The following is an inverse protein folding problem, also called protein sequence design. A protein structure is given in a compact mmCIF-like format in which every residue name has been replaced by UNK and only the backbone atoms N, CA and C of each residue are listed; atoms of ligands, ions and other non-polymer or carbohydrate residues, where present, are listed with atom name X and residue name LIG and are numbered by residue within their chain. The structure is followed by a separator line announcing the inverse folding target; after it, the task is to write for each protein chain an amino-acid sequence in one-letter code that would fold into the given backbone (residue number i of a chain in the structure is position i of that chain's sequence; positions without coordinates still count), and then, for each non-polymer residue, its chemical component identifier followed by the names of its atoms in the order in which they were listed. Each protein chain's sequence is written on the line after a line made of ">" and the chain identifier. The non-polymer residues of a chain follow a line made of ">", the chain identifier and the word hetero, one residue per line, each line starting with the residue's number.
data_IF_338255519615
#
_entry.id   IF_338255519615
#
_cell.length_a   1.000
_cell.length_b   1.000
_cell.length_c   1.000
_cell.angle_alpha   90.00
_cell.angle_beta   90.00
_cell.angle_gamma   90.00
#
_symmetry.space_group_name_H-M   'P 1'
#
loop_
_entity.id
_entity.type
_entity.pdbx_description
1 polymer ?
#
# COMPACT_ATOMS: atom_id res chain seq x y z
N UNK A 1 -2.14 10.10 -1.30
CA UNK A 1 -2.12 8.73 -1.92
C UNK A 1 -3.29 8.68 -2.91
N UNK A 2 -2.88 8.41 -4.38
CA UNK A 2 -4.42 8.44 -5.48
C UNK A 2 -4.23 6.91 -5.77
N UNK A 3 -5.26 6.60 -5.99
CA UNK A 3 -5.24 5.05 -6.56
C UNK A 3 -5.04 5.17 -8.67
N UNK A 4 -4.44 4.57 -8.80
CA UNK A 4 -4.10 4.53 -10.20
C UNK A 4 -4.72 3.73 -11.02
N UNK A 5 -4.67 2.20 -10.41
CA UNK A 5 -5.99 1.58 -11.10
C UNK A 5 -6.20 0.53 -9.70
N UNK A 6 -7.61 -0.36 -10.35
CA UNK A 6 -8.21 -1.49 -9.51
C UNK A 6 -8.65 -2.79 -10.41
N UNK A 7 -8.44 -4.12 -9.53
CA UNK A 7 -8.62 -4.67 -10.48
C UNK A 7 -9.61 -5.71 -9.39
N UNK A 8 -11.09 -6.01 -9.02
CA UNK A 8 -11.95 -6.50 -7.97
C UNK A 8 -11.63 -7.97 -8.28
N UNK A 9 -11.35 -8.32 -9.67
CA UNK A 9 -11.52 -10.16 -9.74
C UNK A 9 -10.37 -10.41 -8.95
N UNK A 10 -9.28 -9.83 -9.27
CA UNK A 10 -8.15 -10.41 -8.46
C UNK A 10 -7.64 -9.81 -6.67
N UNK A 11 -8.49 -8.99 -6.33
CA UNK A 11 -8.86 -8.42 -5.33
C UNK A 11 -7.19 -7.56 -4.86
N UNK A 12 -6.90 -6.39 -6.13
CA UNK A 12 -5.62 -5.98 -6.07
C UNK A 12 -6.18 -4.47 -6.38
N UNK A 13 -5.24 -3.66 -6.07
CA UNK A 13 -5.22 -1.97 -6.39
C UNK A 13 -3.74 -1.58 -6.36
N UNK A 14 -3.24 -0.53 -7.26
CA UNK A 14 -2.24 0.32 -7.47
C UNK A 14 -2.66 1.77 -7.10
N UNK A 15 -1.43 2.36 -6.07
CA UNK A 15 -1.69 3.39 -6.08
C UNK A 15 -0.41 4.36 -6.34
N UNK A 16 -0.47 5.28 -6.38
CA UNK A 16 0.43 6.76 -5.99
C UNK A 16 0.80 7.92 -5.37
N UNK A 17 1.69 7.91 -4.62
CA UNK A 17 2.22 9.38 -3.74
C UNK A 17 3.23 10.05 -4.37
N UNK A 18 3.45 10.91 -3.73
CA UNK A 18 4.20 12.16 -4.30
C UNK A 18 5.03 12.44 -3.45
N UNK A 19 6.61 12.14 -3.32
CA UNK A 19 7.42 12.76 -1.86
C UNK A 19 7.59 14.15 -1.59
N UNK A 20 7.53 14.78 -0.71
CA UNK A 20 7.16 16.38 -0.52
C UNK A 20 8.44 17.02 -1.36
N UNK A 21 9.94 16.21 -1.00
CA UNK A 21 10.96 16.95 -0.81
C UNK A 21 11.28 17.30 -2.34
N UNK A 22 11.27 16.42 -2.94
CA UNK A 22 11.71 16.84 -4.90
C UNK A 22 10.58 16.20 -5.75
N UNK A 23 9.45 15.73 -5.20
CA UNK A 23 8.06 15.44 -6.30
C UNK A 23 8.45 14.40 -6.62
N UNK A 24 9.10 13.43 -6.04
CA UNK A 24 9.33 11.61 -6.62
C UNK A 24 8.04 11.30 -6.30
N UNK A 25 7.27 9.88 -7.77
CA UNK A 25 6.18 9.74 -7.64
C UNK A 25 6.63 8.11 -6.68
N UNK A 26 6.22 7.19 -6.15
CA UNK A 26 6.38 6.13 -5.42
C UNK A 26 5.20 5.72 -5.63
N UNK A 27 5.28 3.99 -5.99
CA UNK A 27 3.97 3.30 -6.45
C UNK A 27 3.82 2.61 -5.13
N UNK A 28 2.75 1.86 -4.84
CA UNK A 28 2.30 1.14 -4.09
C UNK A 28 1.60 0.19 -4.11
N UNK A 29 1.26 -1.11 -4.29
CA UNK A 29 0.58 -2.39 -4.89
C UNK A 29 -0.11 -2.93 -3.64
N UNK A 30 -1.28 -3.12 -3.46
CA UNK A 30 -2.10 -4.05 -2.35
C UNK A 30 -2.68 -5.35 -2.99
N UNK A 31 -2.69 -6.32 -2.05
CA UNK A 31 -3.51 -7.77 -2.40
C UNK A 31 -4.10 -7.73 -1.62
N UNK A 32 -5.33 -8.64 -1.88
CA UNK A 32 -5.51 -9.52 -0.85
C UNK A 32 -5.81 -10.57 -1.23
N UNK A 33 -5.43 -12.00 -0.56
CA UNK A 33 -5.99 -13.17 -0.74
C UNK A 33 -6.59 -14.14 0.49
N UNK A 34 -7.13 -14.99 0.06
CA UNK A 34 -8.17 -15.64 1.07
C UNK A 34 -7.16 -16.41 1.78
N UNK A 35 -6.86 -16.64 2.82
CA UNK A 35 -5.58 -17.74 3.88
C UNK A 35 -6.77 -18.72 4.29
N UNK A 36 -7.77 -18.79 4.85
CA UNK A 36 -8.63 -19.60 5.09
C UNK A 36 -10.13 -19.23 4.92
N UNK A 37 -10.78 -19.82 5.37
CA UNK A 37 -12.31 -19.40 5.64
C UNK A 37 -12.70 -18.15 6.10
N UNK A 38 -11.76 -17.74 7.25
CA UNK A 38 -12.30 -16.84 8.44
C UNK A 38 -11.13 -15.83 8.38
N UNK A 39 -10.15 -15.78 7.29
CA UNK A 39 -9.03 -14.83 7.25
C UNK A 39 -8.31 -14.50 5.96
N UNK A 40 -7.60 -13.57 5.96
CA UNK A 40 -6.95 -13.03 4.46
C UNK A 40 -5.71 -12.19 4.92
N UNK A 41 -4.94 -12.70 4.04
CA UNK A 41 -3.56 -12.38 3.78
C UNK A 41 -3.37 -11.05 2.69
N UNK A 42 -2.99 -9.44 3.10
CA UNK A 42 -2.66 -8.94 2.60
C UNK A 42 -1.46 -8.51 2.59
N UNK A 43 -0.79 -8.89 0.76
CA UNK A 43 0.45 -8.25 0.43
C UNK A 43 0.51 -7.36 0.04
N UNK A 44 1.23 -6.41 0.91
CA UNK A 44 1.56 -4.46 0.75
C UNK A 44 2.86 -4.91 0.58
N UNK A 45 3.42 -3.89 -0.67
CA UNK A 45 4.28 -3.57 -1.51
C UNK A 45 4.55 -1.40 -2.22
N UNK A 46 5.80 -1.27 -1.68
CA UNK A 46 5.88 0.32 -2.19
C UNK A 46 7.33 0.18 -2.11
N UNK A 47 7.69 1.26 -3.39
CA UNK A 47 8.61 1.40 -4.16
C UNK A 47 9.15 2.79 -4.56
N UNK A 48 9.81 3.50 -4.76
CA UNK A 48 9.98 4.78 -4.83
C UNK A 48 10.71 4.70 -6.40
N UNK A 49 10.09 5.21 -7.94
CA UNK A 49 10.69 5.37 -8.89
C UNK A 49 12.26 5.84 -9.18
N UNK A 50 12.50 7.04 -8.49
CA UNK A 50 13.76 7.28 -8.40
C UNK A 50 14.59 7.38 -6.95
N UNK A 51 15.89 7.13 -6.81
CA UNK A 51 16.50 6.74 -6.32
C UNK A 51 17.05 5.50 -5.80
N UNK A 52 18.59 5.57 -5.01
CA UNK A 52 19.02 4.13 -4.80
C UNK A 52 18.76 3.75 -2.76
N UNK A 53 18.58 4.88 -1.99
CA UNK A 53 18.03 4.90 -1.00
C UNK A 53 16.62 5.78 -0.92
N UNK A 54 15.98 5.00 -0.01
CA UNK A 54 14.22 5.69 0.77
C UNK A 54 14.52 5.86 1.83
N UNK A 55 15.73 6.04 2.80
CA UNK A 55 15.39 6.55 4.08
C UNK A 55 14.42 5.59 4.70
N UNK A 56 14.03 4.59 4.83
CA UNK A 56 12.90 4.45 5.00
C UNK A 56 11.51 4.51 4.82
N UNK A 57 11.22 5.20 4.12
CA UNK A 57 10.34 6.48 3.62
C UNK A 57 9.08 5.40 2.89
N UNK A 58 9.24 4.02 2.48
CA UNK A 58 8.40 2.71 1.97
C UNK A 58 8.14 2.14 3.12
N UNK A 59 8.97 1.83 4.14
CA UNK A 59 8.59 0.97 5.01
C UNK A 59 7.42 1.68 6.28
N UNK A 60 7.92 3.09 5.98
CA UNK A 60 6.84 3.88 6.95
C UNK A 60 5.66 4.19 6.32
N UNK A 61 5.66 3.71 4.95
CA UNK A 61 4.06 3.97 4.24
C UNK A 61 3.61 2.54 5.01
N UNK A 62 4.01 1.53 4.60
CA UNK A 62 3.17 0.05 4.69
C UNK A 62 2.50 0.16 6.37
N UNK A 63 3.75 0.72 7.51
CA UNK A 63 3.11 0.36 8.66
C UNK A 63 1.78 1.56 8.68
N UNK A 64 1.95 2.76 8.02
CA UNK A 64 0.70 3.98 8.33
C UNK A 64 -0.11 3.41 7.35
N UNK A 65 -0.28 2.37 6.12
CA UNK A 65 -1.75 1.61 5.72
C UNK A 65 -1.95 0.72 6.53
N UNK A 66 -1.36 -0.16 7.56
CA UNK A 66 -2.08 -1.19 8.51
C UNK A 66 -2.23 -0.68 9.59
N UNK A 67 -1.87 0.52 10.55
CA UNK A 67 -2.20 1.26 11.09
C UNK A 67 -3.87 1.80 10.99
N UNK A 68 -3.88 2.14 9.71
CA UNK A 68 -5.03 2.63 9.37
C UNK A 68 -6.16 1.63 9.32
N UNK A 69 -5.84 0.72 8.12
CA UNK A 69 -6.70 -0.61 8.39
C UNK A 69 -7.44 -1.08 9.32
N UNK A 70 -6.33 -1.63 10.51
CA UNK A 70 -6.80 -1.96 11.81
C UNK A 70 -7.92 -0.84 12.48
N UNK A 71 -7.70 0.07 12.46
CA UNK A 71 -9.09 1.50 12.61
C UNK A 71 -9.93 1.17 12.16
N UNK A 72 -9.79 0.81 10.70
CA UNK A 72 -10.88 0.69 10.11
C UNK A 72 -11.65 -0.43 9.82
N UNK A 73 -11.02 -1.49 10.37
CA UNK A 73 -11.68 -3.02 10.54
C UNK A 73 -12.09 -3.10 12.14
N UNK A 74 -11.71 -2.12 13.14
CA UNK A 74 -11.87 -2.45 14.54
C UNK A 74 -13.80 -1.59 14.34
N UNK A 75 -13.55 -0.25 13.78
CA UNK A 75 -15.09 0.05 13.86
C UNK A 75 -16.08 -0.73 13.02
N UNK A 76 -16.16 -1.62 12.66
CA UNK A 76 -17.03 -2.78 11.86
C UNK A 76 -17.05 -3.94 13.22
#
# INVERSE_FOLDING_TARGET
>A
MKISSKDASILQFEAQTITPLFGFVDDIVVRIAALDEHSSTIDIRSVSRVGVTDLGANAKRIRLFFNKLEQELIIL
#
